data_IF_067795554731
#
_entry.id   IF_067795554731
#
_cell.length_a   1.000
_cell.length_b   1.000
_cell.length_c   1.000
_cell.angle_alpha   90.00
_cell.angle_beta   90.00
_cell.angle_gamma   90.00
#
_symmetry.space_group_name_H-M   'P 1'
#
loop_
_entity.id
_entity.type
_entity.pdbx_description
1 polymer ?
#
# COMPACT_ATOMS: atom_id res chain seq x y z
N UNK A 1 2.74 50.48 11.94
CA UNK A 1 1.06 49.83 11.42
C UNK A 1 1.23 48.17 11.18
N UNK A 2 0.56 47.63 12.19
CA UNK A 2 0.54 45.61 12.25
C UNK A 2 -0.92 46.00 12.26
N UNK A 3 -0.67 44.17 11.82
CA UNK A 3 -2.32 42.91 11.79
C UNK A 3 -1.90 42.52 10.60
N UNK A 4 -2.35 41.82 10.24
CA UNK A 4 -1.99 40.24 10.57
C UNK A 4 -2.21 38.93 9.83
N UNK A 5 -1.05 38.37 9.89
CA UNK A 5 -1.68 36.68 8.90
C UNK A 5 -2.50 35.73 9.99
N UNK A 6 -3.04 35.95 9.37
CA UNK A 6 -4.73 34.80 9.60
C UNK A 6 -4.22 33.32 9.33
N UNK A 7 -4.53 32.77 10.70
CA UNK A 7 -4.28 31.54 11.07
C UNK A 7 -4.86 30.32 10.17
N UNK A 8 -3.59 29.38 9.11
CA UNK A 8 -4.17 28.30 8.85
C UNK A 8 -4.65 26.75 9.81
N UNK A 9 -4.43 26.73 11.04
CA UNK A 9 -4.91 26.29 11.68
C UNK A 9 -6.10 25.69 11.99
N UNK A 10 -7.19 26.48 11.55
CA UNK A 10 -8.38 26.01 11.85
C UNK A 10 -9.15 25.71 10.80
N UNK A 11 -8.78 25.17 9.81
CA UNK A 11 -9.19 24.82 8.67
C UNK A 11 -9.48 23.38 8.48
N UNK A 12 -8.33 22.54 9.01
CA UNK A 12 -8.33 21.07 8.96
C UNK A 12 -9.43 20.54 10.60
N UNK A 13 -9.56 21.24 11.40
CA UNK A 13 -10.46 20.75 12.62
C UNK A 13 -11.43 20.74 12.07
N UNK A 14 -12.44 21.77 10.87
CA UNK A 14 -13.83 21.65 10.74
C UNK A 14 -14.37 20.93 9.48
N UNK A 15 -13.72 20.28 8.89
CA UNK A 15 -13.88 19.08 8.05
C UNK A 15 -14.04 17.78 8.72
N UNK A 16 -13.33 17.37 9.76
CA UNK A 16 -14.01 15.73 10.29
C UNK A 16 -15.24 15.63 11.37
N UNK A 17 -15.87 17.13 11.40
CA UNK A 17 -16.91 16.94 12.03
C UNK A 17 -18.15 16.82 11.48
N UNK A 18 -18.44 16.16 10.15
CA UNK A 18 -19.40 15.51 9.17
C UNK A 18 -19.77 14.33 8.85
N UNK A 19 -18.73 13.62 9.10
CA UNK A 19 -18.64 12.25 9.66
C UNK A 19 -19.24 11.15 10.24
N UNK A 20 -20.70 11.45 11.03
CA UNK A 20 -21.43 10.71 11.43
C UNK A 20 -23.06 10.97 11.47
N UNK A 21 -23.55 10.87 10.65
CA UNK A 21 -24.66 10.36 11.02
C UNK A 21 -25.50 9.80 9.29
N UNK A 22 -25.57 8.51 9.33
CA UNK A 22 -26.06 7.56 8.37
C UNK A 22 -26.87 6.32 9.30
N UNK A 23 -27.91 5.99 8.66
CA UNK A 23 -29.26 5.46 9.70
C UNK A 23 -28.93 3.93 10.04
N UNK A 24 -28.73 3.52 11.40
CA UNK A 24 -28.86 2.11 12.18
C UNK A 24 -30.32 1.74 12.08
N UNK A 25 -30.16 0.11 12.24
CA UNK A 25 -31.23 -0.62 11.45
C UNK A 25 -32.20 -0.74 12.09
N UNK A 26 -33.20 -0.11 12.60
CA UNK A 26 -34.47 -0.34 12.77
C UNK A 26 -35.19 -1.96 13.44
N UNK A 27 -35.18 -2.51 14.38
CA UNK A 27 -36.53 -3.44 15.12
C UNK A 27 -37.15 -4.13 14.13
N UNK A 28 -36.79 -5.37 14.71
CA UNK A 28 -37.49 -6.38 14.54
C UNK A 28 -38.01 -6.59 15.42
N UNK A 29 -40.12 -6.49 15.05
CA UNK A 29 -41.19 -7.03 15.46
C UNK A 29 -41.78 -8.83 15.18
N UNK A 30 -41.48 -9.24 16.76
CA UNK A 30 -41.88 -10.95 16.85
C UNK A 30 -43.54 -11.01 16.19
N UNK A 31 -42.97 -11.53 15.13
CA UNK A 31 -44.93 -12.68 15.03
C UNK A 31 -44.56 -14.18 15.00
N UNK A 32 -45.34 -14.58 16.42
CA UNK A 32 -45.14 -16.57 16.66
C UNK A 32 -46.23 -16.79 15.41
N UNK A 33 -45.65 -17.85 14.26
CA UNK A 33 -46.34 -18.36 13.83
C UNK A 33 -45.95 -20.16 14.34
N UNK A 34 -46.82 -20.70 14.28
CA UNK A 34 -46.87 -22.08 14.81
C UNK A 34 -46.50 -22.98 14.24
N UNK A 35 -45.84 -24.06 14.89
CA UNK A 35 -45.22 -25.50 13.73
C UNK A 35 -46.29 -26.52 13.86
N UNK A 36 -46.38 -27.13 12.87
CA UNK A 36 -46.85 -28.48 13.07
C UNK A 36 -46.27 -29.66 12.80
N UNK A 37 -45.47 -30.39 13.15
CA UNK A 37 -44.92 -31.37 13.30
C UNK A 37 -44.81 -32.15 12.03
N UNK A 38 -43.67 -32.98 11.79
CA UNK A 38 -44.10 -34.23 10.50
C UNK A 38 -42.21 -34.90 9.67
N UNK A 39 -41.92 -35.52 10.04
CA UNK A 39 -40.93 -36.04 9.64
C UNK A 39 -40.31 -36.98 8.28
N UNK A 40 -39.64 -36.62 7.19
CA UNK A 40 -39.28 -37.40 6.79
C UNK A 40 -37.60 -37.78 6.46
N UNK A 41 -36.75 -38.70 6.64
CA UNK A 41 -35.57 -38.93 6.14
C UNK A 41 -35.14 -38.88 5.07
N UNK A 42 -34.04 -37.80 4.62
CA UNK A 42 -33.68 -37.59 3.22
C UNK A 42 -32.48 -37.71 3.20
N UNK A 43 -31.88 -38.65 2.37
CA UNK A 43 -30.25 -38.75 2.69
C UNK A 43 -29.83 -37.50 1.86
N UNK A 44 -28.36 -36.82 2.49
CA UNK A 44 -27.84 -35.85 2.49
C UNK A 44 -26.68 -36.30 1.37
N UNK A 45 -27.03 -35.96 0.12
CA UNK A 45 -26.02 -35.66 -1.02
C UNK A 45 -25.34 -34.91 -0.50
N UNK A 46 -24.24 -35.02 0.09
CA UNK A 46 -22.73 -34.17 -0.22
C UNK A 46 -22.85 -33.44 -1.47
N UNK A 47 -23.13 -32.49 -1.35
CA UNK A 47 -22.74 -31.58 -2.54
C UNK A 47 -21.26 -31.45 -3.10
N UNK A 48 -20.17 -31.90 -3.72
CA UNK A 48 -19.08 -30.85 -3.87
C UNK A 48 -18.73 -29.55 -2.88
N UNK A 49 -18.17 -29.40 -2.37
CA UNK A 49 -17.58 -28.39 -1.50
C UNK A 49 -16.52 -27.85 -2.82
N UNK A 50 -17.29 -27.28 -3.70
CA UNK A 50 -16.42 -26.31 -4.80
C UNK A 50 -17.28 -25.21 -5.09
N UNK A 51 -17.20 -24.15 -3.75
CA UNK A 51 -17.57 -22.95 -3.82
C UNK A 51 -16.34 -22.11 -4.26
N UNK A 52 -16.28 -21.88 -5.65
CA UNK A 52 -15.72 -20.85 -5.97
C UNK A 52 -15.80 -19.48 -5.61
N UNK A 53 -14.97 -19.31 -4.46
CA UNK A 53 -14.94 -18.46 -3.18
C UNK A 53 -15.07 -17.16 -3.84
N UNK A 54 -16.01 -16.12 -4.01
CA UNK A 54 -15.85 -14.95 -5.01
C UNK A 54 -14.76 -14.04 -3.84
N UNK A 55 -13.78 -13.39 -4.71
CA UNK A 55 -13.39 -12.07 -3.71
C UNK A 55 -13.71 -11.35 -3.90
N UNK A 56 -13.94 -9.88 -3.36
CA UNK A 56 -14.34 -8.78 -3.26
C UNK A 56 -13.38 -7.66 -3.52
N UNK A 57 -12.56 -6.99 -4.63
CA UNK A 57 -11.94 -6.17 -4.33
C UNK A 57 -12.37 -5.28 -4.57
N UNK A 58 -12.04 -3.98 -3.61
CA UNK A 58 -12.61 -2.65 -2.99
C UNK A 58 -11.60 -2.16 -2.93
N UNK A 59 -10.47 -2.56 -2.67
CA UNK A 59 -8.94 -1.76 -2.58
C UNK A 59 -8.02 -2.78 -2.59
N UNK A 60 -6.38 -2.26 -2.38
CA UNK A 60 -5.83 -2.78 -2.53
C UNK A 60 -4.85 -2.05 -0.99
N UNK A 61 -3.65 -2.82 -0.90
CA UNK A 61 -2.88 -3.01 1.20
C UNK A 61 -1.79 -2.73 -0.03
N UNK A 62 -0.42 -2.17 0.87
CA UNK A 62 0.45 -1.84 0.59
C UNK A 62 1.64 -1.76 1.36
N UNK A 63 2.80 -2.28 1.47
CA UNK A 63 3.99 -1.60 2.00
C UNK A 63 4.38 -0.54 1.17
N UNK A 64 4.08 0.40 2.21
CA UNK A 64 4.62 1.97 1.34
C UNK A 64 6.07 2.40 2.27
N UNK A 65 7.06 3.15 1.43
CA UNK A 65 7.99 3.84 1.62
C UNK A 65 8.05 5.25 1.73
N UNK A 66 9.06 5.77 2.93
CA UNK A 66 9.01 7.20 2.93
C UNK A 66 10.31 7.64 1.80
N UNK A 67 9.82 8.11 0.65
CA UNK A 67 10.61 8.64 -0.71
C UNK A 67 10.80 10.00 -0.74
N UNK A 68 10.93 10.88 0.46
CA UNK A 68 11.18 12.01 0.98
C UNK A 68 12.76 12.32 -0.14
N UNK A 69 13.06 13.06 -1.05
CA UNK A 69 14.00 12.94 -1.41
C UNK A 69 14.48 14.53 -0.74
N UNK A 70 14.57 15.09 0.80
CA UNK A 70 15.15 16.04 1.04
C UNK A 70 15.95 15.55 2.36
N UNK A 71 17.31 16.32 2.77
CA UNK A 71 17.68 16.21 3.88
C UNK A 71 16.97 16.44 4.99
N UNK A 72 15.83 16.81 5.06
CA UNK A 72 14.69 17.39 6.09
C UNK A 72 14.36 16.18 6.43
N UNK A 73 14.02 14.89 5.70
CA UNK A 73 13.38 13.87 5.99
C UNK A 73 14.12 12.90 7.21
N UNK A 74 13.45 12.58 8.24
CA UNK A 74 14.02 11.79 9.27
C UNK A 74 13.61 10.20 8.89
N UNK A 75 13.23 9.49 7.88
CA UNK A 75 13.14 8.18 7.17
C UNK A 75 14.83 7.42 6.55
N UNK A 76 15.16 6.36 6.62
CA UNK A 76 16.43 6.33 6.69
C UNK A 76 16.80 6.38 4.82
N UNK A 77 17.98 7.02 4.38
CA UNK A 77 18.44 7.59 3.61
C UNK A 77 18.12 6.37 2.39
N UNK A 78 18.18 5.24 2.70
CA UNK A 78 18.97 4.40 1.23
C UNK A 78 17.33 4.24 0.55
N UNK A 79 16.05 4.39 1.49
CA UNK A 79 14.95 4.47 1.15
C UNK A 79 14.32 5.34 -0.05
N UNK A 80 15.39 6.52 -0.08
CA UNK A 80 14.97 7.33 -1.67
C UNK A 80 15.71 6.52 -2.57
N UNK A 81 16.51 5.42 -2.57
CA UNK A 81 17.08 4.61 -3.48
C UNK A 81 15.62 3.83 -4.31
N UNK A 82 15.13 3.92 -5.31
CA UNK A 82 14.00 3.36 -6.23
C UNK A 82 15.01 1.52 -6.43
N UNK A 83 16.34 1.56 -6.58
CA UNK A 83 16.36 0.19 -6.40
C UNK A 83 16.91 -0.75 -5.25
N UNK A 84 17.10 -0.04 -4.14
CA UNK A 84 16.64 -0.68 -2.39
C UNK A 84 16.02 -0.85 -2.50
N UNK A 85 14.48 -0.17 -2.75
CA UNK A 85 13.00 -0.64 -2.61
C UNK A 85 12.62 -1.82 -3.74
N UNK A 86 13.14 -1.24 -4.68
CA UNK A 86 12.60 -2.56 -6.03
C UNK A 86 13.04 -3.35 -5.51
N UNK A 87 14.38 -4.27 -5.18
CA UNK A 87 14.69 -5.67 -4.68
C UNK A 87 14.02 -6.13 -3.45
N UNK A 88 13.18 -5.34 -2.93
CA UNK A 88 12.31 -5.73 -1.80
C UNK A 88 11.04 -6.58 -1.93
N UNK A 89 10.27 -6.25 -3.94
CA UNK A 89 9.56 -7.18 -3.91
C UNK A 89 10.12 -8.37 -4.33
N UNK A 90 11.53 -9.31 -4.65
CA UNK A 90 11.66 -10.28 -4.53
C UNK A 90 11.79 -11.03 -3.43
N UNK A 91 12.37 -9.95 -2.38
CA UNK A 91 12.54 -10.77 -0.96
C UNK A 91 10.59 -11.01 -0.43
N UNK A 92 9.82 -10.67 -0.50
CA UNK A 92 8.57 -10.71 -0.07
C UNK A 92 7.42 -11.90 -1.17
N UNK A 93 7.12 -12.88 -0.31
CA UNK A 93 6.17 -13.90 -0.62
C UNK A 93 5.18 -13.62 -0.82
N UNK A 94 4.91 -13.18 -1.54
CA UNK A 94 2.90 -12.57 -1.71
C UNK A 94 1.74 -13.17 -1.21
N UNK A 95 2.37 -14.06 -2.21
CA UNK A 95 0.84 -15.80 -2.08
C UNK A 95 1.38 -16.06 -0.93
N UNK A 96 2.51 -16.40 0.15
CA UNK A 96 2.42 -17.16 1.78
C UNK A 96 1.65 -15.50 2.44
N UNK A 97 1.63 -14.69 2.00
CA UNK A 97 1.37 -13.57 2.71
C UNK A 97 -0.15 -13.44 2.81
N UNK A 98 -1.10 -13.31 1.26
CA UNK A 98 -2.40 -13.88 1.17
C UNK A 98 -2.89 -15.35 1.97
N UNK A 99 -2.24 -16.28 2.19
CA UNK A 99 -2.06 -17.57 2.43
C UNK A 99 -2.35 -17.39 4.23
N UNK A 100 -1.48 -16.53 4.79
CA UNK A 100 -1.61 -16.43 6.60
C UNK A 100 -2.32 -15.44 6.88
N UNK A 101 -2.24 -14.04 6.46
CA UNK A 101 -2.84 -12.80 6.93
C UNK A 101 -4.34 -12.30 6.60
N UNK A 102 -4.26 -12.95 5.30
CA UNK A 102 -6.00 -13.18 4.85
C UNK A 102 -6.78 -14.16 4.37
N UNK A 103 -6.48 -15.35 5.10
CA UNK A 103 -6.44 -16.49 4.77
C UNK A 103 -6.92 -17.25 3.08
N UNK A 104 -6.64 -16.97 1.81
CA UNK A 104 -6.69 -16.71 0.68
C UNK A 104 -8.27 -16.20 0.46
N UNK A 105 -8.56 -14.82 1.22
CA UNK A 105 -9.73 -14.06 0.80
C UNK A 105 -9.59 -12.94 -0.02
N UNK A 106 -7.99 -12.79 -0.27
CA UNK A 106 -7.65 -11.81 -1.03
C UNK A 106 -6.57 -12.16 -1.99
N UNK A 107 -6.33 -11.48 -3.54
CA UNK A 107 -5.44 -11.78 -4.45
C UNK A 107 -4.13 -11.04 -4.32
N UNK A 108 -2.77 -12.02 -4.47
CA UNK A 108 -1.34 -10.95 -4.28
C UNK A 108 -1.42 -9.61 -5.59
N UNK A 109 -1.08 -8.87 -4.93
CA UNK A 109 -1.01 -7.49 -5.81
C UNK A 109 0.18 -7.60 -6.68
N UNK A 110 -0.35 -6.32 -7.72
CA UNK A 110 1.06 -6.44 -8.80
C UNK A 110 1.54 -4.90 -8.96
N UNK A 111 0.14 -3.88 -9.07
CA UNK A 111 0.31 -2.80 -9.29
C UNK A 111 -0.80 -1.67 -8.44
N UNK A 112 -0.73 -0.77 -8.62
CA UNK A 112 -2.09 -0.12 -7.50
C UNK A 112 -3.37 0.19 -8.34
N UNK A 113 -3.69 -0.34 -9.47
CA UNK A 113 -5.14 -0.67 -10.20
C UNK A 113 -5.13 -2.06 -9.84
N UNK A 114 -6.33 -2.62 -9.40
CA UNK A 114 -6.43 -4.30 -9.94
C UNK A 114 -7.22 -4.39 -11.13
N UNK A 115 -6.68 -5.46 -11.40
CA UNK A 115 -7.29 -6.66 -12.76
C UNK A 115 -8.57 -6.27 -12.58
N UNK A 116 -9.56 -6.56 -13.62
CA UNK A 116 -10.66 -7.01 -13.47
C UNK A 116 -11.80 -6.15 -12.68
N UNK A 117 -10.84 -5.00 -12.14
CA UNK A 117 -12.39 -4.02 -11.49
C UNK A 117 -12.74 -2.62 -12.35
N UNK A 118 -12.55 -2.19 -13.41
CA UNK A 118 -12.42 -1.65 -14.19
C UNK A 118 -12.84 -2.36 -15.36
N UNK A 119 -13.25 -2.41 -16.65
CA UNK A 119 -14.10 -2.62 -18.03
C UNK A 119 -14.17 -1.62 -18.81
N UNK A 120 -14.31 -0.89 -19.12
CA UNK A 120 -14.16 0.36 -20.48
C UNK A 120 -13.74 1.13 -20.18
N UNK A 121 -12.50 1.50 -20.50
CA UNK A 121 -11.55 0.46 -20.64
C UNK A 121 -10.64 0.00 -19.24
N UNK A 122 -10.50 -1.56 -18.86
CA UNK A 122 -9.85 -1.72 -17.96
C UNK A 122 -8.58 -0.50 -17.74
N UNK A 123 -8.02 -0.42 -16.68
CA UNK A 123 -7.07 0.63 -16.43
C UNK A 123 -5.84 -0.26 -15.84
N UNK A 124 -6.04 -1.29 -15.36
CA UNK A 124 -4.87 -2.22 -15.00
C UNK A 124 -3.62 -2.27 -16.12
N UNK A 125 -2.71 -2.28 -16.02
CA UNK A 125 -1.12 -2.62 -16.31
C UNK A 125 -0.76 -3.77 -15.90
N UNK A 126 -1.34 -5.00 -16.01
CA UNK A 126 -0.14 -5.87 -15.79
C UNK A 126 1.08 -6.19 -16.51
N UNK A 127 1.86 -6.18 -15.52
CA UNK A 127 3.95 -6.36 -15.79
C UNK A 127 3.90 -7.25 -16.20
N UNK A 128 4.74 -7.22 -17.61
CA UNK A 128 5.12 -8.73 -18.60
C UNK A 128 5.87 -10.15 -17.93
N UNK A 129 5.37 -10.83 -18.03
CA UNK A 129 6.46 -12.07 -17.09
C UNK A 129 7.56 -12.01 -17.03
N UNK A 130 8.59 -11.18 -18.38
CA UNK A 130 9.83 -10.82 -18.00
C UNK A 130 10.48 -9.94 -17.22
N UNK A 131 9.10 -8.77 -16.61
CA UNK A 131 9.36 -7.93 -15.94
C UNK A 131 8.88 -8.30 -14.47
N UNK A 132 8.03 -8.91 -14.19
CA UNK A 132 6.93 -9.26 -13.01
C UNK A 132 7.71 -10.02 -11.76
N UNK A 133 7.97 -9.23 -10.78
CA UNK A 133 8.76 -9.61 -9.83
C UNK A 133 8.10 -11.16 -9.10
N UNK A 134 8.81 -11.67 -8.86
CA UNK A 134 8.95 -13.19 -8.33
C UNK A 134 9.03 -13.35 -7.05
N UNK A 135 8.97 -13.94 -5.87
CA UNK A 135 9.44 -14.07 -4.45
C UNK A 135 10.91 -15.70 -5.41
N UNK A 136 12.31 -14.74 -4.71
CA UNK A 136 13.33 -14.98 -4.98
C UNK A 136 14.58 -14.43 -4.32
N UNK A 137 14.43 -14.58 -3.25
CA UNK A 137 15.41 -14.17 -1.79
C UNK A 137 16.93 -14.04 -2.63
N UNK A 138 17.19 -14.75 -3.27
CA UNK A 138 18.88 -14.79 -4.04
C UNK A 138 18.98 -13.76 -5.16
N UNK A 139 17.52 -13.55 -5.71
CA UNK A 139 17.61 -12.61 -6.85
C UNK A 139 17.57 -11.49 -6.34
N UNK A 140 16.83 -11.02 -4.64
CA UNK A 140 16.82 -9.79 -4.16
C UNK A 140 18.06 -9.57 -3.27
N UNK A 141 18.72 -10.21 -3.20
CA UNK A 141 20.67 -10.50 -2.02
C UNK A 141 21.02 -9.62 -3.40
N UNK A 142 20.93 -10.49 -4.69
CA UNK A 142 21.74 -9.77 -5.86
C UNK A 142 21.66 -8.49 -6.41
N UNK A 143 19.65 -7.82 -5.86
CA UNK A 143 19.50 -6.96 -6.41
C UNK A 143 20.10 -5.84 -5.66
N UNK A 144 20.34 -6.40 -4.19
CA UNK A 144 20.92 -5.01 -3.48
C UNK A 144 22.32 -4.55 -3.51
N UNK A 145 22.58 -6.14 -3.72
CA UNK A 145 24.30 -5.87 -4.35
C UNK A 145 24.39 -4.73 -5.59
N UNK A 146 23.86 -5.12 -6.51
CA UNK A 146 23.93 -4.39 -7.57
C UNK A 146 23.65 -2.70 -7.35
N UNK A 147 22.97 -2.80 -6.55
CA UNK A 147 22.54 -1.13 -5.95
C UNK A 147 22.96 -0.35 -5.11
N UNK A 148 24.35 -1.47 -4.59
CA UNK A 148 25.69 -0.90 -3.74
C UNK A 148 25.05 -0.93 -2.37
N UNK A 149 24.37 -1.91 -1.89
CA UNK A 149 24.20 -2.41 -0.48
C UNK A 149 24.53 -3.57 -0.15
N UNK A 150 25.94 -4.10 -0.21
CA UNK A 150 26.31 -5.19 0.10
C UNK A 150 26.71 -5.14 1.74
N UNK A 151 26.58 -6.84 1.78
CA UNK A 151 27.08 -7.67 2.94
C UNK A 151 28.45 -7.17 3.48
N UNK A 152 29.59 -5.83 3.57
CA UNK A 152 30.82 -5.91 3.36
C UNK A 152 31.77 -6.61 4.59
N UNK A 153 31.21 -7.16 5.96
CA UNK A 153 31.97 -7.56 6.41
C UNK A 153 31.77 -9.11 7.13
N UNK A 154 30.87 -9.28 6.15
CA UNK A 154 30.03 -10.93 6.14
C UNK A 154 29.39 -11.43 7.56
N UNK A 155 29.08 -10.43 8.50
CA UNK A 155 28.52 -10.23 9.46
C UNK A 155 26.60 -10.74 9.24
N UNK A 156 26.18 -10.52 7.92
CA UNK A 156 24.89 -11.15 7.70
C UNK A 156 23.93 -10.26 7.48
N UNK A 157 24.24 -8.67 7.61
CA UNK A 157 23.57 -7.64 7.75
C UNK A 157 24.58 -6.36 6.20
N UNK A 158 23.49 -5.84 5.41
CA UNK A 158 23.67 -5.10 4.66
C UNK A 158 23.91 -3.65 4.82
N UNK A 159 24.95 -2.97 4.66
CA UNK A 159 25.24 -1.61 5.11
C UNK A 159 24.80 -0.21 4.01
N UNK A 160 24.95 0.79 4.61
CA UNK A 160 25.05 2.33 3.59
C UNK A 160 25.53 3.01 4.52
N UNK A 161 26.39 3.47 3.65
CA UNK A 161 27.77 4.64 3.98
C UNK A 161 28.28 3.65 5.39
N UNK A 162 28.20 2.08 5.30
CA UNK A 162 29.22 1.40 5.85
C UNK A 162 29.16 1.02 7.40
N UNK A 163 27.56 1.44 7.98
CA UNK A 163 26.93 0.93 9.12
C UNK A 163 25.36 0.21 8.60
N UNK A 164 25.26 -1.13 9.86
CA UNK A 164 24.00 -1.76 9.33
C UNK A 164 22.94 -1.11 9.10
N UNK A 165 22.33 -1.67 7.90
CA UNK A 165 20.58 -0.99 7.69
C UNK A 165 19.85 -1.42 8.59
N UNK A 166 19.15 -0.46 9.29
CA UNK A 166 18.32 -0.84 10.32
C UNK A 166 17.22 -0.11 10.15
N UNK A 167 15.88 -0.49 9.57
CA UNK A 167 14.24 0.03 8.90
C UNK A 167 12.90 0.03 10.27
N UNK A 168 12.50 1.00 10.49
CA UNK A 168 11.51 0.67 10.97
C UNK A 168 10.18 0.23 10.57
N UNK A 169 9.18 -0.40 10.82
CA UNK A 169 8.30 -1.15 10.17
C UNK A 169 6.80 -0.94 11.10
N UNK A 170 6.24 0.29 10.16
CA UNK A 170 4.71 0.21 10.95
C UNK A 170 3.45 -0.47 10.69
N UNK A 171 3.02 -0.88 11.28
CA UNK A 171 1.92 -1.79 11.29
C UNK A 171 0.57 -1.26 11.91
N UNK A 172 -0.62 -1.11 11.59
CA UNK A 172 -2.01 -0.55 12.57
C UNK A 172 -2.63 -1.24 13.25
N UNK A 173 -3.27 -0.94 14.61
CA UNK A 173 -3.47 -1.55 15.35
C UNK A 173 -4.36 -1.82 15.15
N UNK A 174 -5.51 -1.13 14.09
CA UNK A 174 -6.42 -1.81 12.95
C UNK A 174 -6.73 -2.59 12.43
N UNK A 175 -5.65 -3.25 12.22
CA UNK A 175 -5.44 -4.67 11.13
C UNK A 175 -4.81 -5.53 11.57
N UNK A 176 -5.33 -6.81 12.28
CA UNK A 176 -4.05 -7.61 13.13
C UNK A 176 -3.76 -8.67 11.90
N UNK A 177 -4.02 -8.46 10.25
CA UNK A 177 -3.71 -9.23 9.07
C UNK A 177 -2.26 -8.19 8.86
N UNK A 178 -2.44 -7.03 8.78
CA UNK A 178 -1.20 -6.14 8.43
C UNK A 178 -0.04 -6.12 9.95
N UNK A 179 -0.70 -7.03 10.68
CA UNK A 179 0.27 -6.79 11.83
C UNK A 179 0.84 -8.63 12.04
N UNK A 180 0.32 -9.14 11.33
CA UNK A 180 0.86 -10.32 11.18
C UNK A 180 2.00 -10.24 9.64
N UNK A 181 1.61 -9.89 8.53
CA UNK A 181 2.01 -9.52 7.50
C UNK A 181 3.79 -8.91 7.71
N UNK A 182 3.68 -7.41 8.51
CA UNK A 182 4.81 -7.38 9.05
C UNK A 182 6.13 -7.91 9.71
N UNK A 183 5.55 -9.08 10.76
CA UNK A 183 6.05 -10.39 10.90
C UNK A 183 6.59 -11.16 9.87
N UNK A 184 6.30 -11.15 9.12
CA UNK A 184 6.57 -11.81 7.55
C UNK A 184 8.05 -11.10 6.88
N UNK A 185 7.23 -9.66 6.77
CA UNK A 185 8.24 -9.41 6.25
C UNK A 185 9.38 -8.99 7.06
N UNK A 186 9.81 -8.66 7.87
CA UNK A 186 10.55 -8.69 9.05
C UNK A 186 11.20 -9.94 9.04
N UNK A 187 11.27 -11.18 8.55
CA UNK A 187 11.70 -12.01 8.43
C UNK A 187 12.26 -12.61 7.14
N UNK A 188 11.36 -12.45 6.04
CA UNK A 188 12.11 -11.80 4.82
C UNK A 188 13.08 -10.73 4.34
N UNK A 189 12.73 -9.46 5.43
CA UNK A 189 14.00 -8.85 4.61
C UNK A 189 15.28 -9.68 5.54
N UNK A 190 15.25 -10.05 6.68
CA UNK A 190 16.52 -10.34 7.24
C UNK A 190 17.09 -11.43 6.77
N UNK A 191 15.89 -12.50 6.15
CA UNK A 191 16.63 -12.97 4.99
C UNK A 191 17.86 -12.85 3.90
N UNK A 192 17.57 -11.44 4.15
CA UNK A 192 18.46 -10.65 2.82
C UNK A 192 19.27 -9.64 3.15
N UNK A 193 19.25 -9.79 4.41
CA UNK A 193 20.14 -9.11 5.06
C UNK A 193 19.75 -7.62 5.72
N UNK A 194 18.43 -7.12 5.73
CA UNK A 194 17.89 -6.15 6.01
C UNK A 194 17.31 -6.52 7.76
N UNK A 195 17.65 -5.42 8.19
CA UNK A 195 17.18 -5.91 9.95
C UNK A 195 15.45 -4.64 9.80
N UNK A 196 14.69 -5.19 10.12
CA UNK A 196 13.26 -4.81 10.66
C UNK A 196 12.78 -4.59 12.09
N UNK A 197 12.73 -3.70 12.71
CA UNK A 197 11.99 -3.16 13.85
C UNK A 197 10.18 -3.17 13.60
N UNK A 198 9.79 -3.89 13.82
CA UNK A 198 8.05 -3.73 13.86
C UNK A 198 7.40 -3.13 14.72
N UNK A 199 6.81 -2.09 14.56
CA UNK A 199 5.87 -0.88 15.79
C UNK A 199 5.06 -1.48 15.28
N UNK A 200 3.44 -1.36 16.35
CA UNK A 200 2.39 -1.38 16.18
C UNK A 200 1.40 -0.20 17.17
N UNK A 201 1.26 0.81 16.10
CA UNK A 201 0.67 1.82 16.60
C UNK A 201 -1.19 2.17 16.00
N UNK A 202 -1.60 3.12 16.52
CA UNK A 202 -2.70 3.69 15.86
C UNK A 202 -2.69 4.64 14.62
N UNK A 203 -3.67 4.78 14.01
CA UNK A 203 -3.69 5.00 12.12
C UNK A 203 -3.40 6.67 13.24
N UNK A 204 -3.83 7.71 13.69
CA UNK A 204 -3.51 8.77 14.17
C UNK A 204 -2.07 9.18 14.39
N UNK A 205 -1.49 8.31 15.27
CA UNK A 205 0.35 8.28 15.33
C UNK A 205 0.72 8.23 14.40
N UNK A 206 0.33 6.81 13.46
CA UNK A 206 1.12 6.98 12.18
C UNK A 206 1.34 8.52 11.64
N UNK A 207 -0.11 8.67 11.07
CA UNK A 207 -0.18 10.09 10.15
C UNK A 207 0.35 11.31 10.99
N UNK A 208 0.76 11.38 12.85
CA UNK A 208 1.25 12.49 12.59
C UNK A 208 2.85 12.02 12.83
N UNK A 209 3.77 11.08 12.25
CA UNK A 209 4.88 10.76 12.10
C UNK A 209 5.13 10.72 10.17
N UNK A 210 3.89 10.30 9.50
CA UNK A 210 4.03 10.82 8.06
C UNK A 210 3.88 11.95 7.40
N UNK A 211 2.84 12.96 8.46
CA UNK A 211 2.87 14.22 8.15
C UNK A 211 3.63 15.20 9.47
N UNK A 212 4.83 15.12 9.75
CA UNK A 212 5.51 15.48 10.69
C UNK A 212 6.22 16.89 10.40
N UNK A 213 6.31 18.01 11.48
CA UNK A 213 7.02 18.96 11.06
C UNK A 213 8.11 19.47 12.18
N UNK A 214 9.14 19.52 12.13
CA UNK A 214 10.16 20.12 13.05
C UNK A 214 10.06 21.83 12.74
N UNK A 215 9.48 22.73 13.64
CA UNK A 215 9.48 24.12 13.13
C UNK A 215 8.44 23.98 12.21
N UNK A 216 8.99 24.89 10.71
CA UNK A 216 7.99 25.01 9.96
C UNK A 216 8.43 24.43 8.98
N UNK A 217 9.30 23.39 8.77
CA UNK A 217 9.69 22.56 8.37
C UNK A 217 9.23 21.07 8.22
N UNK A 218 8.71 20.58 6.91
CA UNK A 218 8.27 18.73 6.59
C UNK A 218 9.13 18.19 6.81
N UNK A 219 9.03 17.12 7.77
CA UNK A 219 9.94 16.16 8.43
C UNK A 219 9.55 15.16 8.64
N UNK A 220 9.08 14.28 7.33
CA UNK A 220 8.31 12.99 7.84
C UNK A 220 9.29 11.76 8.41
N UNK A 221 8.74 11.24 9.47
CA UNK A 221 9.78 10.44 10.06
C UNK A 221 9.28 8.91 10.87
N UNK A 222 9.46 8.19 9.22
CA UNK A 222 9.15 6.86 9.25
C UNK A 222 10.12 6.13 8.41
N UNK A 223 10.00 5.33 8.36
CA UNK A 223 10.84 4.30 7.05
C UNK A 223 9.98 3.63 6.34
N UNK A 224 9.26 2.90 6.76
CA UNK A 224 7.72 1.69 6.19
C UNK A 224 6.86 1.94 6.91
N UNK A 225 5.61 1.72 5.85
CA UNK A 225 4.25 1.67 6.79
C UNK A 225 3.35 0.37 6.04
N UNK A 226 2.49 -0.44 6.43
CA UNK A 226 1.38 -1.10 6.35
C UNK A 226 0.10 0.14 6.05
N UNK A 227 -0.55 -0.11 5.06
CA UNK A 227 -1.75 0.50 4.69
C UNK A 227 -2.69 0.08 3.51
N UNK A 228 -3.89 0.56 3.36
CA UNK A 228 -4.52 0.12 1.99
C UNK A 228 -5.42 1.37 1.85
N UNK A 229 -5.33 1.61 0.36
CA UNK A 229 -6.29 2.38 -0.48
C UNK A 229 -7.67 1.88 -1.00
N UNK A 230 -8.87 2.97 -0.81
CA UNK A 230 -10.15 1.68 -1.36
C UNK A 230 -9.72 2.42 -3.04
N UNK A 231 -10.84 1.62 -3.60
CA UNK A 231 -10.84 2.20 -5.53
C UNK A 231 -11.78 3.04 -5.25
N UNK A 232 -11.61 4.35 -6.56
CA UNK A 232 -12.79 4.98 -7.04
C UNK A 232 -13.38 4.61 -8.32
N UNK A 233 -14.52 5.41 -8.78
CA UNK A 233 -14.90 5.13 -9.91
C UNK A 233 -13.88 5.65 -11.17
N UNK A 234 -12.93 6.05 -10.83
CA UNK A 234 -11.67 6.95 -12.07
C UNK A 234 -10.78 6.68 -11.02
N UNK A 235 -9.52 6.12 -11.85
CA UNK A 235 -8.45 5.21 -11.19
C UNK A 235 -7.30 7.03 -11.12
N UNK A 236 -8.20 7.87 -11.42
CA UNK A 236 -7.54 9.48 -11.35
C UNK A 236 -7.10 9.84 -9.66
N UNK A 237 -8.06 9.43 -9.21
CA UNK A 237 -7.93 9.49 -7.37
C UNK A 237 -6.24 9.10 -6.92
N UNK A 238 -6.39 7.49 -7.18
CA UNK A 238 -5.32 6.79 -6.49
C UNK A 238 -3.63 7.35 -7.44
N UNK A 239 -3.88 7.43 -8.58
CA UNK A 239 -2.92 7.92 -9.37
C UNK A 239 -2.66 9.50 -8.91
N UNK A 240 -3.48 10.25 -8.43
CA UNK A 240 -2.93 11.98 -7.51
C UNK A 240 -2.19 11.68 -6.68
N UNK A 241 -1.94 10.43 -6.10
CA UNK A 241 -1.38 10.50 -4.70
C UNK A 241 -0.03 10.02 -4.59
N UNK A 242 0.56 9.92 -6.00
CA UNK A 242 1.73 10.24 -6.26
C UNK A 242 2.34 11.09 -6.98
N UNK A 243 1.91 12.76 -6.94
CA UNK A 243 1.74 13.64 -7.28
C UNK A 243 2.53 15.01 -6.23
N UNK A 244 3.45 15.73 -6.46
CA UNK A 244 4.42 16.41 -5.67
C UNK A 244 3.40 17.18 -5.29
N UNK A 245 2.11 18.19 -6.15
CA UNK A 245 0.48 18.44 -5.41
C UNK A 245 0.20 17.58 -3.85
N UNK A 246 0.36 16.71 -4.04
CA UNK A 246 -0.01 15.79 -2.74
C UNK A 246 1.01 15.55 -1.82
N UNK A 247 1.83 15.75 -2.29
CA UNK A 247 2.63 16.05 -0.50
C UNK A 247 2.39 17.15 0.64
N UNK A 248 1.99 16.58 1.50
CA UNK A 248 1.59 16.93 2.85
C UNK A 248 0.00 16.99 2.95
N UNK A 249 -0.40 16.38 1.44
CA UNK A 249 -1.56 15.98 1.95
C UNK A 249 -2.15 14.00 1.53
N UNK A 250 -2.09 14.30 0.51
CA UNK A 250 -2.99 12.41 0.03
C UNK A 250 -1.15 11.58 -0.36
N UNK A 251 -0.04 12.31 -0.33
CA UNK A 251 0.96 11.35 -0.50
C UNK A 251 1.88 10.88 0.51
N UNK A 252 1.49 9.92 1.26
CA UNK A 252 2.06 9.34 2.42
C UNK A 252 3.30 8.12 2.16
N UNK A 253 3.67 8.60 1.03
CA UNK A 253 5.11 7.29 0.57
C UNK A 253 6.33 9.19 0.51
N UNK A 254 5.45 10.21 -0.03
CA UNK A 254 6.22 11.72 -0.51
C UNK A 254 7.07 11.55 -1.46
N UNK A 255 6.90 10.74 -2.60
CA UNK A 255 7.48 10.25 -3.83
C UNK A 255 6.96 11.22 -5.19
N UNK A 256 7.76 11.74 -5.52
CA UNK A 256 7.74 12.35 -6.96
C UNK A 256 8.26 11.72 -8.30
N UNK A 257 8.41 11.88 -9.49
CA UNK A 257 8.72 11.95 -10.53
C UNK A 257 8.13 12.75 -11.79
N UNK A 258 9.21 13.46 -12.42
CA UNK A 258 8.53 14.56 -13.62
C UNK A 258 8.18 13.87 -14.50
N UNK A 259 8.70 12.22 -15.35
CA UNK A 259 7.60 12.29 -16.34
C UNK A 259 6.05 11.46 -15.29
N UNK A 260 5.80 11.08 -14.46
CA UNK A 260 4.85 10.52 -13.89
C UNK A 260 3.93 11.78 -13.51
N UNK A 261 4.26 12.82 -13.19
CA UNK A 261 3.78 14.71 -13.06
C UNK A 261 3.41 15.06 -14.43
N UNK A 262 3.75 14.57 -15.93
CA UNK A 262 3.25 15.10 -16.75
C UNK A 262 2.19 14.35 -17.39
N UNK A 263 2.54 12.93 -17.02
CA UNK A 263 1.46 11.67 -17.42
C UNK A 263 -0.49 12.25 -16.78
N UNK A 264 0.10 12.39 -15.59
CA UNK A 264 -0.84 12.50 -14.67
C UNK A 264 -1.84 13.65 -15.07
N UNK A 265 -1.11 15.14 -15.53
CA UNK A 265 -1.88 16.30 -16.39
C UNK A 265 -2.40 15.97 -17.54
N UNK A 266 -1.70 14.75 -18.24
CA UNK A 266 -1.74 14.71 -19.71
C UNK A 266 -3.55 13.81 -19.19
N UNK A 267 -3.05 12.41 -18.66
CA UNK A 267 -4.74 12.00 -18.64
C UNK A 267 -5.56 12.90 -17.95
N UNK A 268 -5.62 13.52 -17.23
CA UNK A 268 -6.72 14.22 -16.52
C UNK A 268 -7.46 15.02 -17.38
N UNK A 269 -7.19 15.38 -18.81
CA UNK A 269 -7.59 16.12 -19.76
C UNK A 269 -8.09 15.58 -21.09
N UNK A 270 -7.53 14.34 -21.06
CA UNK A 270 -7.41 13.47 -22.11
C UNK A 270 -8.87 12.82 -22.24
N UNK A 271 -9.19 13.30 -23.67
CA UNK A 271 -11.04 12.62 -23.95
C UNK A 271 -10.83 11.40 -25.21
N UNK A 272 -9.48 10.60 -25.73
CA UNK A 272 -9.42 9.80 -26.17
C UNK A 272 -9.22 8.77 -25.14
N UNK A 273 -10.01 7.48 -25.13
CA UNK A 273 -10.05 6.37 -23.69
C UNK A 273 -8.78 5.95 -24.03
N UNK A 274 -8.55 4.86 -25.66
CA UNK A 274 -7.29 4.74 -25.89
C UNK A 274 -6.18 5.07 -25.64
N UNK A 275 -5.65 6.44 -25.63
CA UNK A 275 -4.87 7.60 -25.72
C UNK A 275 -4.82 7.78 -23.85
N UNK A 276 -5.40 7.87 -23.08
CA UNK A 276 -5.66 7.94 -21.65
C UNK A 276 -5.23 6.80 -21.14
N UNK A 277 -5.41 5.35 -21.86
CA UNK A 277 -4.96 4.26 -21.57
C UNK A 277 -3.21 4.28 -21.39
N UNK A 278 -2.93 4.45 -22.37
CA UNK A 278 -1.63 4.47 -22.82
C UNK A 278 -0.90 5.12 -21.33
N UNK A 279 -1.13 6.16 -21.41
CA UNK A 279 -0.66 6.98 -20.07
C UNK A 279 -1.24 6.50 -18.75
N UNK A 280 -2.07 6.22 -18.13
CA UNK A 280 -2.47 5.34 -16.90
C UNK A 280 -1.47 4.11 -16.97
N UNK A 281 -1.10 3.36 -17.99
CA UNK A 281 -0.38 2.59 -17.99
C UNK A 281 0.99 2.72 -17.76
N UNK A 282 1.48 3.77 -18.96
CA UNK A 282 3.09 4.19 -18.36
C UNK A 282 2.84 4.38 -16.58
N UNK A 283 2.12 5.35 -16.19
CA UNK A 283 2.05 5.51 -15.00
C UNK A 283 2.01 4.39 -13.90
N UNK A 284 1.56 3.79 -14.21
CA UNK A 284 1.81 2.24 -13.35
C UNK A 284 3.63 1.29 -13.64
N UNK A 285 3.26 1.66 -14.70
CA UNK A 285 5.17 1.08 -15.11
C UNK A 285 5.98 1.83 -14.28
N UNK A 286 5.92 3.47 -14.36
CA UNK A 286 6.88 3.58 -13.85
C UNK A 286 7.04 3.41 -12.04
N UNK A 287 5.55 3.59 -11.41
CA UNK A 287 5.47 3.17 -9.65
C UNK A 287 6.09 1.42 -10.22
N UNK A 288 5.86 0.80 -10.60
CA UNK A 288 6.57 -0.49 -10.31
C UNK A 288 7.77 -0.59 -10.66
N UNK A 289 8.39 0.20 -11.69
CA UNK A 289 9.73 0.18 -11.48
C UNK A 289 10.19 0.86 -10.28
N UNK A 290 9.39 2.04 -10.23
CA UNK A 290 10.25 2.92 -8.93
C UNK A 290 10.04 2.03 -7.47
N UNK A 291 8.99 1.34 -7.54
CA UNK A 291 8.72 0.83 -6.39
C UNK A 291 8.60 2.04 -5.14
N UNK A 292 7.35 3.29 -5.03
CA UNK A 292 7.52 4.10 -4.15
C UNK A 292 6.13 3.06 -2.92
N UNK A 293 5.47 2.05 -3.54
CA UNK A 293 4.89 1.02 -3.12
C UNK A 293 5.16 -0.40 -3.21
N UNK A 294 5.20 -1.29 -2.48
CA UNK A 294 4.87 -3.11 -2.86
C UNK A 294 3.34 -3.02 -2.64
N UNK A 295 2.63 -3.31 -3.65
CA UNK A 295 0.91 -3.99 -3.27
C UNK A 295 1.20 -5.41 -3.15
N UNK A 296 0.41 -5.34 -1.78
CA UNK A 296 0.99 -6.60 -1.21
C UNK A 296 -0.26 -8.00 -1.76
N UNK A 297 -1.86 -6.96 -1.38
CA UNK A 297 -2.62 -7.78 -2.20
C UNK A 297 -4.04 -6.88 -2.71
N UNK A 298 -4.52 -7.23 -3.13
CA UNK A 298 -6.01 -6.94 -3.84
C UNK A 298 -7.61 -7.61 -2.73
N UNK A 299 -8.50 -6.84 -2.21
CA UNK A 299 -9.13 -7.20 -0.96
C UNK A 299 -10.54 -6.74 -0.69
#
# INVERSE_FOLDING_TARGET
MGRRAGDRRDLLHVLHQRRHDGPGPQGRQHRRLRRPDGGADGAVREQPRDRGRAIAIDGFNELGFNCYDSDDSKGHPALRDPMFRQAFNWAMDLQKGVDLCWLGYTVPGTTIIPPDYYSDPDWHWEPPAEVKYTFDPEIAKQKLDEAGYPDSDGDGWREYEGEPIELGLIARVESAESQQLAKLIAGWFKDVGIKVNVEVMDEGALMDLQYEYTGDTFTPNYDMFLWGWYLDFDPGSMLSYFTADQIENWSDCNWTDPEYEELYKQQAVELDPTKRLEYVHRMQEILYEQTPYIVTDYG
#
